data_IF_539727174947
#
_entry.id   IF_539727174947
#
_cell.length_a   1.000
_cell.length_b   1.000
_cell.length_c   1.000
_cell.angle_alpha   90.00
_cell.angle_beta   90.00
_cell.angle_gamma   90.00
#
_symmetry.space_group_name_H-M   'P 1'
#
loop_
_entity.id
_entity.type
_entity.pdbx_description
1 polymer ?
#
# COMPACT_ATOMS: atom_id res chain seq x y z
N UNK A 1 28.03 -27.27 72.45
CA UNK A 1 27.50 -26.49 71.40
C UNK A 1 28.35 -25.42 70.64
N UNK A 2 27.94 -25.46 69.39
CA UNK A 2 28.11 -25.16 68.09
C UNK A 2 28.96 -26.01 66.94
N UNK A 3 28.66 -25.95 66.14
CA UNK A 3 28.96 -26.64 65.03
C UNK A 3 27.58 -25.60 63.63
N UNK A 4 28.78 -25.28 62.94
CA UNK A 4 27.65 -24.46 61.47
C UNK A 4 28.43 -23.42 61.37
N UNK A 5 30.09 -23.61 60.50
CA UNK A 5 30.24 -22.72 59.23
C UNK A 5 29.24 -22.77 57.92
N UNK A 6 28.91 -21.93 57.49
CA UNK A 6 27.86 -22.30 56.38
C UNK A 6 28.59 -21.09 55.03
N UNK A 7 29.09 -21.64 54.48
CA UNK A 7 29.24 -20.99 52.84
C UNK A 7 28.52 -20.52 52.46
N UNK A 8 28.66 -19.34 51.49
CA UNK A 8 28.24 -18.95 50.13
C UNK A 8 26.89 -18.89 49.90
N UNK A 9 26.55 -17.26 49.47
CA UNK A 9 26.00 -17.26 48.47
C UNK A 9 25.72 -16.33 47.92
N UNK A 10 27.42 -15.36 47.10
CA UNK A 10 27.05 -14.27 46.63
C UNK A 10 26.32 -14.20 45.09
N UNK A 11 24.63 -13.97 45.45
CA UNK A 11 23.94 -13.94 44.28
C UNK A 11 24.87 -13.07 43.15
N UNK A 12 25.37 -13.20 42.57
CA UNK A 12 26.08 -13.10 40.71
C UNK A 12 24.60 -12.61 40.24
N UNK A 13 23.45 -11.70 40.23
CA UNK A 13 22.75 -11.07 40.06
C UNK A 13 23.29 -11.02 38.24
N UNK A 14 23.03 -12.41 37.29
CA UNK A 14 23.14 -11.58 35.73
C UNK A 14 22.99 -10.35 35.42
N UNK A 15 23.41 -9.26 34.86
CA UNK A 15 23.12 -8.47 34.44
C UNK A 15 22.50 -8.97 32.92
N UNK A 16 20.72 -8.29 33.03
CA UNK A 16 20.33 -8.58 31.69
C UNK A 16 19.80 -7.62 30.60
N UNK A 17 20.95 -7.37 30.00
CA UNK A 17 20.63 -6.67 29.12
C UNK A 17 20.21 -6.38 27.73
N UNK A 18 19.30 -5.71 27.50
CA UNK A 18 18.72 -5.46 26.19
C UNK A 18 18.62 -4.50 25.12
N UNK A 19 18.62 -4.54 23.84
CA UNK A 19 18.79 -3.60 23.27
C UNK A 19 17.87 -4.07 21.85
N UNK A 20 16.75 -3.06 21.27
CA UNK A 20 15.72 -3.09 20.27
C UNK A 20 15.72 -1.86 19.87
N UNK A 21 15.43 -2.13 18.58
CA UNK A 21 15.57 -1.05 17.71
C UNK A 21 13.99 -1.14 16.26
N UNK A 22 13.74 0.01 15.80
CA UNK A 22 12.30 -0.43 14.92
C UNK A 22 12.91 0.68 13.59
N UNK A 23 13.09 0.59 12.60
CA UNK A 23 12.95 1.54 11.37
C UNK A 23 12.12 1.61 10.64
N UNK A 24 11.17 2.96 11.13
CA UNK A 24 9.97 3.67 10.29
C UNK A 24 10.59 3.75 8.66
N UNK A 25 9.93 2.93 7.71
CA UNK A 25 9.89 2.73 6.46
C UNK A 25 8.97 3.74 5.71
N UNK A 26 9.03 5.04 4.51
CA UNK A 26 7.80 4.55 3.82
C UNK A 26 7.63 4.42 2.70
N UNK A 27 5.64 3.51 2.62
CA UNK A 27 5.79 2.80 1.54
C UNK A 27 4.84 3.91 0.38
N UNK A 28 4.94 3.81 -0.61
CA UNK A 28 4.42 4.59 -1.58
C UNK A 28 4.08 3.34 -2.70
N UNK A 29 2.73 3.57 -3.42
CA UNK A 29 2.38 3.18 -4.69
C UNK A 29 1.33 3.59 -5.62
N UNK A 30 0.72 3.52 -6.69
CA UNK A 30 -0.31 3.97 -6.81
C UNK A 30 -1.32 3.29 -7.73
N UNK A 31 -2.53 3.28 -8.16
CA UNK A 31 -3.10 2.62 -8.74
C UNK A 31 -4.11 3.34 -9.78
N UNK A 32 -3.72 3.26 -10.91
CA UNK A 32 -4.56 3.23 -12.22
C UNK A 32 -5.63 2.82 -13.02
N UNK A 33 -7.23 3.06 -12.33
CA UNK A 33 -8.67 2.47 -12.62
C UNK A 33 -9.27 3.21 -13.91
N UNK A 34 -9.29 2.39 -14.59
CA UNK A 34 -9.97 2.89 -15.92
C UNK A 34 -11.25 2.31 -16.25
N UNK A 35 -12.12 3.12 -16.80
CA UNK A 35 -13.80 2.14 -16.79
C UNK A 35 -13.75 2.88 -18.06
N UNK A 36 -14.03 2.09 -18.88
CA UNK A 36 -14.59 1.75 -20.56
C UNK A 36 -15.80 2.12 -20.71
N UNK A 37 -16.50 3.18 -21.50
CA UNK A 37 -17.77 3.06 -21.72
C UNK A 37 -18.91 3.67 -20.19
N UNK A 38 -17.86 4.44 -19.87
CA UNK A 38 -18.16 5.37 -18.50
C UNK A 38 -19.96 5.96 -18.93
N UNK A 39 -20.48 6.34 -20.20
CA UNK A 39 -21.74 6.72 -20.41
C UNK A 39 -22.38 6.02 -20.03
N UNK A 40 -22.44 4.79 -20.18
CA UNK A 40 -23.21 3.64 -19.15
C UNK A 40 -23.81 3.43 -17.95
N UNK A 41 -22.63 4.24 -17.23
CA UNK A 41 -22.56 4.15 -15.81
C UNK A 41 -23.73 5.00 -15.53
N UNK A 42 -23.78 5.41 -15.89
CA UNK A 42 -25.39 6.79 -15.43
C UNK A 42 -26.35 5.76 -15.39
N UNK A 43 -26.33 4.53 -15.35
CA UNK A 43 -27.84 3.85 -14.98
C UNK A 43 -27.66 2.81 -14.15
N UNK A 44 -26.45 3.34 -12.91
CA UNK A 44 -26.35 2.77 -11.94
C UNK A 44 -27.02 3.44 -11.03
N UNK A 45 -27.66 2.50 -9.90
CA UNK A 45 -28.53 3.35 -8.81
C UNK A 45 -27.77 4.74 -8.00
N UNK A 46 -27.84 5.59 -7.80
CA UNK A 46 -26.95 6.50 -6.28
C UNK A 46 -26.74 5.24 -5.34
N UNK A 47 -25.88 5.12 -4.67
CA UNK A 47 -25.23 4.36 -4.05
C UNK A 47 -24.44 3.10 -4.77
N UNK A 48 -24.41 2.55 -5.34
CA UNK A 48 -23.43 1.58 -6.40
C UNK A 48 -22.06 2.09 -6.82
N UNK A 49 -21.32 1.45 -6.70
CA UNK A 49 -20.06 1.45 -6.88
C UNK A 49 -19.56 0.73 -7.99
N UNK A 50 -18.15 1.22 -8.46
CA UNK A 50 -17.50 0.12 -9.29
C UNK A 50 -16.20 0.48 -8.97
N UNK A 51 -16.15 -0.88 -8.30
CA UNK A 51 -14.67 -1.40 -7.72
C UNK A 51 -13.46 -1.62 -7.96
N UNK A 52 -12.55 -1.07 -7.99
CA UNK A 52 -11.31 -1.68 -8.55
C UNK A 52 -10.79 -3.14 -8.07
N UNK A 53 -9.89 -3.92 -9.09
CA UNK A 53 -9.03 -4.95 -8.37
C UNK A 53 -8.03 -4.57 -7.45
N UNK A 54 -7.66 -5.37 -6.24
CA UNK A 54 -7.23 -5.11 -5.18
C UNK A 54 -5.73 -5.04 -5.44
N UNK A 55 -5.45 -3.38 -4.96
CA UNK A 55 -3.56 -3.27 -5.69
C UNK A 55 -3.03 -2.99 -3.77
N UNK A 56 -1.35 -3.76 -3.80
CA UNK A 56 -1.22 -3.89 -2.42
C UNK A 56 0.44 -2.70 -2.21
N UNK A 57 -0.05 -1.92 -1.05
CA UNK A 57 0.92 -0.32 -0.89
C UNK A 57 1.54 -1.13 0.62
N UNK A 58 2.85 -0.87 0.92
CA UNK A 58 3.39 -1.29 2.11
C UNK A 58 2.64 -2.35 3.17
N UNK A 59 2.56 -3.35 2.22
CA UNK A 59 2.01 -4.90 3.09
C UNK A 59 0.86 -4.52 3.07
N UNK A 60 -0.22 -3.71 2.40
CA UNK A 60 -1.20 -3.97 2.65
C UNK A 60 -2.20 -3.56 1.90
N UNK A 61 -3.48 -4.32 1.22
CA UNK A 61 -4.65 -4.28 0.65
C UNK A 61 -5.34 -3.30 0.10
N UNK A 62 -5.38 -3.16 -1.22
CA UNK A 62 -6.69 -1.50 -1.09
C UNK A 62 -7.26 -1.48 -2.38
N UNK A 63 -8.49 -1.49 -2.22
CA UNK A 63 -9.17 -1.16 -3.03
C UNK A 63 -9.56 0.53 -3.57
N UNK A 64 -9.64 0.76 -5.00
CA UNK A 64 -10.71 1.96 -5.33
C UNK A 64 -11.82 2.16 -5.73
N UNK A 65 -13.56 2.76 -4.87
CA UNK A 65 -14.60 2.66 -5.71
C UNK A 65 -15.23 3.86 -6.13
N UNK A 66 -15.42 3.57 -7.31
CA UNK A 66 -16.16 5.16 -7.56
C UNK A 66 -17.71 4.83 -7.83
N UNK A 67 -18.25 5.69 -7.44
CA UNK A 67 -19.60 5.94 -7.40
C UNK A 67 -19.59 7.22 -8.44
N UNK A 68 -20.43 6.46 -9.18
CA UNK A 68 -20.97 7.75 -10.68
C UNK A 68 -21.94 8.59 -10.66
N UNK A 69 -22.91 8.71 -9.53
CA UNK A 69 -24.02 9.31 -8.94
C UNK A 69 -24.32 9.15 -7.40
N UNK A 70 -23.57 9.38 -7.10
CA UNK A 70 -22.83 9.95 -5.57
C UNK A 70 -23.09 8.19 -4.41
N UNK A 71 -22.64 8.29 -3.49
CA UNK A 71 -22.35 7.03 -2.58
C UNK A 71 -23.45 7.14 -1.47
N UNK A 72 -24.19 8.14 -1.77
CA UNK A 72 -25.79 8.20 -1.00
C UNK A 72 -26.66 7.70 -1.90
N UNK A 73 -26.86 6.57 -1.71
CA UNK A 73 -27.85 5.47 -1.94
C UNK A 73 -29.36 5.67 -1.08
N UNK A 74 -29.21 6.44 -0.71
CA UNK A 74 -31.15 6.66 0.26
C UNK A 74 -31.68 7.88 -0.09
N UNK A 75 -31.00 8.30 -1.54
CA UNK A 75 -31.35 9.44 -2.30
C UNK A 75 -32.15 9.54 -2.91
N UNK A 76 -33.87 9.89 -3.46
CA UNK A 76 -34.52 9.56 -4.74
C UNK A 76 -33.96 9.70 -6.12
N UNK A 77 -33.02 10.86 -5.61
CA UNK A 77 -32.27 11.14 -6.87
C UNK A 77 -30.83 11.17 -7.15
N UNK A 78 -30.38 11.14 -8.22
CA UNK A 78 -28.79 10.89 -8.60
C UNK A 78 -28.25 12.21 -7.99
N UNK A 79 -27.35 11.75 -7.39
CA UNK A 79 -25.90 13.03 -6.55
C UNK A 79 -25.83 13.78 -7.99
N UNK A 80 -25.11 14.90 -8.00
CA UNK A 80 -24.54 16.02 -9.05
C UNK A 80 -23.17 16.01 -9.09
N UNK A 81 -22.69 15.00 -7.99
CA UNK A 81 -21.54 14.58 -8.24
C UNK A 81 -20.85 13.00 -8.31
N UNK A 82 -19.57 12.77 -8.79
CA UNK A 82 -19.07 11.71 -8.60
C UNK A 82 -18.45 11.30 -7.37
N UNK A 83 -18.73 10.38 -6.32
CA UNK A 83 -17.81 10.01 -5.09
C UNK A 83 -16.69 9.38 -5.61
N UNK A 84 -15.77 9.45 -4.87
CA UNK A 84 -14.35 8.32 -4.68
C UNK A 84 -13.79 8.23 -3.76
N UNK A 85 -13.45 6.87 -3.06
CA UNK A 85 -12.57 6.15 -2.34
C UNK A 85 -12.00 5.34 -2.50
N UNK A 86 -10.72 4.89 -1.02
CA UNK A 86 -9.92 4.18 -1.18
C UNK A 86 -10.86 3.39 -0.04
N UNK A 87 -10.39 2.56 -0.20
CA UNK A 87 -11.00 1.24 1.07
C UNK A 87 -9.73 -0.08 1.31
N UNK A 88 -9.41 -0.13 2.69
CA UNK A 88 -8.65 -0.80 3.05
C UNK A 88 -9.29 -2.38 3.09
N UNK A 89 -8.60 -3.15 2.67
CA UNK A 89 -8.76 -5.02 2.24
C UNK A 89 -8.82 -5.73 3.56
N UNK A 90 -9.93 -6.12 4.00
CA UNK A 90 -9.64 -6.39 5.76
C UNK A 90 -10.08 -8.50 5.23
N UNK A 91 -8.13 -8.85 5.19
CA UNK A 91 -8.56 -10.89 5.48
C UNK A 91 -7.82 -11.11 6.74
N UNK A 92 -6.70 -10.13 7.03
CA UNK A 92 -6.09 -11.41 8.38
C UNK A 92 -5.40 -9.93 9.36
N UNK A 93 -5.42 -8.79 9.21
CA UNK A 93 -4.55 -7.82 9.91
C UNK A 93 -5.84 -6.51 10.25
N UNK A 94 -5.90 -6.59 11.69
CA UNK A 94 -7.14 -5.84 12.34
C UNK A 94 -5.97 -4.27 12.70
N UNK A 95 -4.69 -4.40 12.41
CA UNK A 95 -4.35 -3.18 12.73
C UNK A 95 -4.94 -1.91 11.80
N UNK A 96 -5.32 -0.16 12.56
CA UNK A 96 -5.15 0.68 12.37
C UNK A 96 -3.66 0.97 11.26
N UNK A 97 -4.24 1.49 10.14
CA UNK A 97 -3.78 2.08 9.37
C UNK A 97 -3.59 3.54 8.99
N UNK A 98 -2.83 4.43 9.40
CA UNK A 98 -2.50 5.86 8.90
C UNK A 98 -1.79 6.00 7.56
N UNK A 99 -2.80 6.29 6.53
CA UNK A 99 -2.40 6.47 5.05
C UNK A 99 -2.93 7.53 4.50
N UNK A 100 -1.62 8.63 3.70
CA UNK A 100 -1.61 9.63 2.79
C UNK A 100 -2.43 9.21 1.53
N UNK A 101 -3.32 9.80 0.93
CA UNK A 101 -4.10 9.36 -0.19
C UNK A 101 -4.26 10.85 -0.95
N UNK A 102 -4.23 10.10 -2.57
CA UNK A 102 -4.68 11.36 -3.36
C UNK A 102 -5.17 10.90 -4.30
N UNK A 103 -6.60 11.66 -5.21
CA UNK A 103 -7.37 11.27 -6.31
C UNK A 103 -6.86 12.27 -7.40
N UNK A 104 -6.60 11.89 -8.45
CA UNK A 104 -6.67 12.47 -9.50
C UNK A 104 -7.30 11.99 -10.83
N UNK A 105 -7.93 12.46 -11.65
CA UNK A 105 -8.20 12.40 -13.24
C UNK A 105 -7.32 12.79 -13.99
N UNK A 106 -7.08 11.57 -14.83
CA UNK A 106 -6.31 11.39 -16.30
C UNK A 106 -6.16 11.79 -17.32
N UNK A 107 -5.81 12.95 -17.74
CA UNK A 107 -6.28 12.91 -19.62
C UNK A 107 -5.46 11.46 -20.28
N UNK A 108 -6.13 11.65 -21.49
CA UNK A 108 -5.67 10.90 -22.69
C UNK A 108 -3.87 10.46 -22.71
N UNK A 109 -3.09 10.84 -22.26
CA UNK A 109 -1.72 11.42 -22.13
C UNK A 109 -1.66 10.63 -21.03
N UNK A 110 -2.00 10.38 -19.85
CA UNK A 110 -2.14 9.56 -18.77
C UNK A 110 -1.46 11.33 -17.42
N UNK A 111 -1.62 12.39 -18.07
CA UNK A 111 -1.12 13.72 -16.94
C UNK A 111 -2.73 13.61 -16.10
N UNK A 112 -2.39 13.89 -14.53
CA UNK A 112 -3.11 14.99 -13.73
C UNK A 112 -4.16 15.76 -14.50
N UNK A 113 -4.87 15.93 -15.05
CA UNK A 113 -6.47 16.90 -15.56
C UNK A 113 -7.09 17.49 -14.16
N UNK A 114 -7.36 16.86 -13.90
CA UNK A 114 -8.36 17.40 -12.08
C UNK A 114 -7.92 16.53 -10.91
N UNK A 115 -7.25 17.22 -10.02
CA UNK A 115 -6.58 16.62 -8.81
C UNK A 115 -7.74 17.04 -7.58
N UNK A 116 -7.34 16.47 -6.17
CA UNK A 116 -7.58 17.15 -5.13
C UNK A 116 -6.22 16.99 -4.06
N UNK A 117 -5.98 18.15 -3.25
CA UNK A 117 -4.77 18.03 -2.52
C UNK A 117 -4.66 16.52 -1.55
N UNK A 118 -3.50 16.15 -1.32
CA UNK A 118 -3.43 14.80 -0.36
C UNK A 118 -4.39 15.08 0.81
N UNK A 119 -4.69 14.06 1.26
CA UNK A 119 -5.68 13.80 2.41
C UNK A 119 -4.86 12.79 3.16
N UNK A 120 -5.42 12.84 4.52
CA UNK A 120 -4.69 11.92 5.72
C UNK A 120 -5.73 11.35 6.23
N UNK A 121 -5.92 10.03 6.49
CA UNK A 121 -6.92 8.75 7.13
C UNK A 121 -6.04 7.76 7.95
N UNK A 122 -6.80 7.62 8.79
CA UNK A 122 -6.78 6.71 9.85
C UNK A 122 -7.41 5.01 9.54
N UNK A 123 -7.41 4.25 8.68
CA UNK A 123 -8.36 3.34 8.25
C UNK A 123 -8.02 2.33 9.46
N UNK A 124 -9.27 1.71 9.14
CA UNK A 124 -9.21 0.17 10.12
C UNK A 124 -10.04 -0.61 9.34
N UNK A 125 -8.99 -1.69 9.02
CA UNK A 125 -9.90 -3.19 8.35
C UNK A 125 -11.25 -4.08 9.08
N UNK A 126 -12.21 -3.88 8.17
CA UNK A 126 -13.22 -4.72 8.39
C UNK A 126 -13.06 -6.01 8.52
N UNK A 127 -13.22 -7.04 9.71
CA UNK A 127 -12.79 -8.65 10.03
C UNK A 127 -13.86 -9.22 8.39
N UNK A 128 -14.74 -8.89 8.00
CA UNK A 128 -15.47 -9.37 6.91
C UNK A 128 -15.19 -8.91 5.66
N UNK A 129 -15.56 -10.08 4.54
CA UNK A 129 -15.73 -9.73 3.00
C UNK A 129 -17.22 -9.13 3.41
N UNK A 130 -16.63 -7.49 2.61
CA UNK A 130 -17.92 -6.19 2.70
C UNK A 130 -18.02 -5.92 0.44
N UNK A 131 -18.20 -7.07 -0.15
CA UNK A 131 -18.53 -6.59 -1.43
C UNK A 131 -19.92 -6.68 -1.32
N UNK A 132 -20.57 -6.27 0.14
CA UNK A 132 -22.11 -6.36 -0.52
C UNK A 132 -23.08 -5.36 0.69
N UNK A 133 -22.06 -4.48 1.39
CA UNK A 133 -22.92 -3.85 2.51
C UNK A 133 -22.54 -1.95 2.46
N UNK A 134 -23.31 -1.27 2.10
CA UNK A 134 -23.48 0.46 1.69
C UNK A 134 -22.47 1.04 2.77
N UNK A 135 -21.73 1.94 2.53
CA UNK A 135 -20.81 2.87 3.44
C UNK A 135 -21.61 2.99 4.70
N UNK A 136 -23.09 3.38 4.25
CA UNK A 136 -23.99 4.09 5.71
C UNK A 136 -24.34 3.00 6.22
N UNK A 137 -23.98 1.69 6.14
CA UNK A 137 -24.16 0.67 6.68
C UNK A 137 -22.65 0.42 7.87
N UNK A 138 -22.12 0.47 7.69
CA UNK A 138 -20.81 0.66 8.54
C UNK A 138 -21.03 0.98 10.24
N UNK A 139 -20.32 0.39 11.03
CA UNK A 139 -20.25 1.06 12.02
C UNK A 139 -19.30 2.36 12.53
N UNK A 140 -19.67 2.91 13.20
CA UNK A 140 -18.73 4.45 12.93
C UNK A 140 -17.19 4.41 13.61
N UNK A 141 -17.09 3.32 14.33
CA UNK A 141 -16.06 2.83 14.74
C UNK A 141 -14.53 1.94 14.00
N UNK A 142 -15.86 1.48 13.02
CA UNK A 142 -15.34 0.54 11.38
C UNK A 142 -15.32 1.75 10.43
N UNK A 143 -14.24 2.10 10.46
CA UNK A 143 -13.57 3.17 9.07
C UNK A 143 -13.03 2.24 8.12
N UNK A 144 -12.89 2.02 7.22
CA UNK A 144 -12.04 0.83 6.68
C UNK A 144 -12.15 1.80 5.09
N UNK A 145 -12.40 3.20 4.72
CA UNK A 145 -12.52 4.02 3.72
C UNK A 145 -12.35 5.30 4.27
N UNK A 146 -11.55 5.91 3.23
CA UNK A 146 -11.63 7.80 2.96
C UNK A 146 -11.64 8.17 1.65
N UNK A 147 -11.88 9.60 1.18
CA UNK A 147 -12.24 9.68 -0.11
C UNK A 147 -12.98 10.88 -0.08
N UNK A 148 -13.69 11.11 -0.74
CA UNK A 148 -14.61 12.26 -0.96
C UNK A 148 -16.23 11.68 -1.64
N UNK A 149 -17.54 12.40 -1.04
CA UNK A 149 -18.38 11.92 -1.21
C UNK A 149 -18.45 12.91 -2.60
N UNK A 150 -18.21 13.68 -2.49
CA UNK A 150 -17.78 15.67 -3.88
C UNK A 150 -16.96 15.52 -4.22
N UNK A 151 -15.95 14.42 -5.09
CA UNK A 151 -15.07 14.33 -5.72
C UNK A 151 -14.70 15.26 -6.98
N UNK A 152 -16.08 15.36 -7.71
CA UNK A 152 -15.83 16.56 -9.06
C UNK A 152 -17.64 16.29 -9.41
N UNK A 153 -18.08 17.40 -9.85
CA UNK A 153 -19.70 17.70 -10.08
C UNK A 153 -19.28 17.06 -11.69
N UNK A 154 -20.68 16.51 -11.81
CA UNK A 154 -21.10 16.01 -13.32
C UNK A 154 -21.20 17.17 -13.94
N UNK A 155 -21.45 18.28 -14.14
CA UNK A 155 -21.57 19.54 -14.82
C UNK A 155 -20.08 19.99 -15.00
N UNK A 156 -18.73 20.10 -14.30
CA UNK A 156 -17.38 20.01 -14.50
C UNK A 156 -16.68 18.91 -14.79
N UNK A 157 -17.04 17.73 -15.22
CA UNK A 157 -16.46 16.61 -15.77
C UNK A 157 -17.13 16.79 -17.01
N UNK A 158 -18.24 16.87 -17.52
CA UNK A 158 -18.91 17.43 -18.94
C UNK A 158 -18.50 18.42 -19.66
N UNK A 159 -18.27 19.58 -18.73
CA UNK A 159 -17.38 20.90 -19.45
C UNK A 159 -16.04 20.32 -19.50
N UNK A 160 -15.38 19.27 -19.03
CA UNK A 160 -14.35 19.13 -19.17
C UNK A 160 -14.10 17.68 -20.09
N UNK A 161 -14.96 17.19 -20.73
CA UNK A 161 -15.29 15.88 -21.25
C UNK A 161 -14.51 15.71 -22.69
N UNK A 162 -13.91 16.82 -23.06
CA UNK A 162 -12.95 16.26 -24.32
C UNK A 162 -11.26 15.44 -23.88
N UNK A 163 -11.25 16.08 -22.77
CA UNK A 163 -9.86 15.89 -21.65
C UNK A 163 -9.87 14.46 -21.06
N UNK A 164 -11.14 14.44 -20.40
CA UNK A 164 -11.12 13.59 -19.27
C UNK A 164 -12.02 12.35 -19.96
N UNK A 165 -12.74 12.54 -20.74
CA UNK A 165 -13.96 11.48 -20.86
C UNK A 165 -13.57 11.29 -22.63
N UNK A 166 -12.37 11.40 -23.01
CA UNK A 166 -12.07 11.07 -24.57
C UNK A 166 -12.54 9.68 -24.59
N UNK A 167 -13.03 9.28 -25.38
CA UNK A 167 -13.77 8.23 -26.37
C UNK A 167 -14.41 7.03 -25.37
N UNK A 168 -14.70 8.31 -24.90
CA UNK A 168 -16.15 7.20 -23.23
C UNK A 168 -15.57 6.42 -22.04
N UNK A 169 -13.99 6.96 -22.12
CA UNK A 169 -12.83 6.78 -21.05
C UNK A 169 -13.17 7.74 -19.77
N UNK A 170 -13.55 7.09 -18.76
CA UNK A 170 -12.80 7.73 -17.44
C UNK A 170 -11.53 6.85 -17.11
N UNK A 171 -10.53 7.75 -16.42
CA UNK A 171 -9.48 6.95 -15.58
C UNK A 171 -9.07 8.21 -14.38
N UNK A 172 -9.24 7.28 -13.17
CA UNK A 172 -8.98 7.76 -12.17
C UNK A 172 -7.60 7.30 -11.34
N UNK A 173 -6.66 7.69 -11.03
CA UNK A 173 -5.41 7.77 -9.88
C UNK A 173 -5.46 8.06 -8.86
N UNK A 174 -5.09 6.49 -8.27
CA UNK A 174 -5.08 6.85 -6.46
C UNK A 174 -3.48 6.85 -6.66
N UNK A 175 -3.09 7.54 -5.66
CA UNK A 175 -1.67 7.79 -4.93
C UNK A 175 -1.88 7.52 -3.56
N UNK A 176 -0.80 6.21 -2.93
CA UNK A 176 -1.26 5.68 -2.05
C UNK A 176 0.36 5.45 -0.56
N UNK A 177 0.69 5.98 -0.07
CA UNK A 177 1.27 6.29 0.92
C UNK A 177 1.25 5.66 2.86
N UNK A 178 2.10 5.04 3.19
CA UNK A 178 1.85 4.53 4.54
C UNK A 178 3.30 4.49 5.37
N UNK A 179 3.17 4.27 6.47
CA UNK A 179 4.50 4.49 7.53
C UNK A 179 4.46 2.89 7.79
N UNK A 180 5.36 2.06 7.79
CA UNK A 180 5.41 0.72 8.39
C UNK A 180 6.61 0.96 9.11
N UNK A 181 6.47 0.10 10.11
CA UNK A 181 7.30 -0.13 11.19
C UNK A 181 7.88 -1.44 11.24
N UNK A 182 9.41 -1.77 11.13
CA UNK A 182 10.47 -3.10 10.99
C UNK A 182 10.53 -3.11 12.34
N UNK A 183 11.12 -3.76 13.08
CA UNK A 183 11.50 -3.71 14.12
C UNK A 183 13.15 -4.65 13.72
N UNK A 184 14.47 -4.30 13.89
CA UNK A 184 15.83 -4.25 14.17
C UNK A 184 16.28 -5.48 14.94
N UNK A 185 16.60 -6.93 14.15
CA UNK A 185 17.11 -8.21 14.57
C UNK A 185 18.12 -7.66 15.42
N UNK A 186 19.09 -6.56 14.68
CA UNK A 186 20.42 -6.38 15.44
C UNK A 186 20.67 -5.51 16.09
N UNK A 187 20.84 -4.95 17.14
CA UNK A 187 20.77 -3.42 18.13
C UNK A 187 21.58 -3.61 18.89
N UNK A 188 22.25 -4.94 19.90
CA UNK A 188 23.48 -4.99 20.31
C UNK A 188 24.49 -4.85 19.46
N UNK A 189 25.91 -3.82 20.50
CA UNK A 189 26.86 -3.68 19.77
C UNK A 189 27.13 -5.57 19.97
N UNK A 190 28.00 -5.30 18.92
CA UNK A 190 28.59 -6.72 18.78
C UNK A 190 30.07 -6.60 20.25
N UNK A 191 30.17 -7.25 20.43
CA UNK A 191 31.50 -7.22 21.19
C UNK A 191 32.39 -8.07 20.72
N UNK A 192 33.73 -6.72 20.03
CA UNK A 192 34.60 -7.32 19.66
C UNK A 192 35.69 -7.54 20.58
N UNK A 193 35.82 -8.74 21.10
CA UNK A 193 36.52 -9.56 21.98
C UNK A 193 38.04 -9.39 21.03
N UNK A 194 38.48 -8.16 20.86
CA UNK A 194 40.15 -8.43 20.35
C UNK A 194 41.04 -8.80 22.00
N UNK A 195 40.60 -10.64 21.28
CA UNK A 195 41.97 -11.00 22.13
C UNK A 195 42.84 -11.19 21.56
N UNK A 196 43.85 -9.89 21.95
CA UNK A 196 45.08 -9.67 21.45
C UNK A 196 46.26 -11.00 22.36
N UNK A 197 45.76 -12.30 22.29
CA UNK A 197 47.18 -13.02 22.16
C UNK A 197 48.11 -13.05 21.63
N UNK A 198 49.09 -12.50 21.70
CA UNK A 198 50.36 -12.18 20.78
C UNK A 198 50.65 -13.86 21.06
N UNK A 199 51.56 -14.23 20.33
CA UNK A 199 52.61 -15.37 19.95
C UNK A 199 52.05 -16.80 19.70
N UNK A 200 52.16 -17.28 18.10
CA UNK A 200 53.04 -17.94 17.93
C UNK A 200 52.88 -19.72 18.48
N UNK A 201 52.67 -20.77 17.06
CA UNK A 201 53.38 -20.94 15.91
C UNK A 201 52.58 -21.90 15.23
N UNK A 202 52.57 -22.17 13.96
CA UNK A 202 51.99 -22.95 13.29
C UNK A 202 51.63 -22.91 11.93
N UNK A 203 52.84 -23.30 11.11
CA UNK A 203 52.97 -23.57 9.81
C UNK A 203 51.61 -24.71 9.35
N UNK A 204 50.60 -24.89 8.47
CA UNK A 204 50.47 -25.63 7.50
C UNK A 204 49.97 -25.00 6.64
N UNK A 205 50.57 -25.09 5.23
CA UNK A 205 49.88 -25.03 3.54
C UNK A 205 49.31 -26.00 3.62
N UNK A 206 48.08 -26.04 3.03
CA UNK A 206 47.03 -26.98 1.85
C UNK A 206 46.80 -26.00 1.13
N UNK A 207 47.60 -26.21 -0.42
CA UNK A 207 46.76 -25.46 -1.41
C UNK A 207 45.37 -25.71 -2.09
N UNK A 208 44.69 -25.27 -2.71
CA UNK A 208 43.69 -25.95 -3.40
C UNK A 208 42.17 -26.46 -3.37
N UNK A 209 41.27 -25.31 -3.75
CA UNK A 209 39.99 -25.77 -3.86
C UNK A 209 39.61 -24.62 -5.09
N UNK A 210 39.90 -24.92 -6.39
CA UNK A 210 38.86 -24.53 -7.53
C UNK A 210 37.85 -25.22 -7.24
N UNK A 211 36.78 -23.65 -7.48
CA UNK A 211 34.94 -24.54 -7.73
C UNK A 211 34.05 -23.30 -7.69
N UNK A 212 34.45 -22.36 -8.49
CA UNK A 212 33.03 -21.33 -8.55
C UNK A 212 32.22 -22.00 -9.18
N UNK A 213 30.71 -21.95 -8.10
CA UNK A 213 29.23 -21.76 -9.23
C UNK A 213 29.17 -21.18 -10.16
N UNK A 214 28.77 -21.34 -11.50
CA UNK A 214 28.75 -20.25 -12.53
C UNK A 214 27.24 -19.05 -11.82
N UNK A 215 27.45 -18.22 -11.37
CA UNK A 215 26.12 -17.51 -11.65
C UNK A 215 25.33 -17.33 -12.43
N UNK A 216 24.11 -18.55 -13.16
CA UNK A 216 23.09 -18.18 -14.10
C UNK A 216 23.20 -16.99 -13.96
N UNK A 217 23.76 -16.92 -15.31
CA UNK A 217 22.91 -14.56 -15.76
C UNK A 217 21.94 -14.72 -15.69
N UNK A 218 21.41 -13.81 -14.73
CA UNK A 218 20.09 -13.51 -14.67
C UNK A 218 19.97 -12.39 -15.85
N UNK A 219 18.86 -13.16 -16.54
CA UNK A 219 18.66 -12.29 -17.73
C UNK A 219 18.15 -11.25 -17.31
N UNK A 220 18.72 -9.68 -17.91
CA UNK A 220 18.40 -8.43 -17.78
C UNK A 220 17.02 -8.47 -17.85
N UNK A 221 16.43 -7.67 -16.00
CA UNK A 221 15.08 -7.66 -15.55
C UNK A 221 14.92 -5.96 -16.67
N UNK A 222 14.26 -6.15 -17.62
CA UNK A 222 14.03 -4.77 -18.13
C UNK A 222 13.91 -3.61 -16.97
N UNK A 223 14.55 -2.22 -17.00
CA UNK A 223 14.34 -1.05 -16.42
C UNK A 223 12.97 -1.01 -16.01
N UNK A 224 12.25 -0.64 -14.10
CA UNK A 224 10.89 -0.53 -14.08
C UNK A 224 10.77 0.22 -14.95
N UNK A 225 9.55 0.78 -15.48
CA UNK A 225 8.84 1.54 -16.53
C UNK A 225 9.19 3.10 -15.59
N UNK A 226 9.38 4.33 -16.35
CA UNK A 226 9.01 5.55 -15.64
C UNK A 226 7.31 5.26 -15.31
N UNK A 227 7.12 5.66 -14.56
CA UNK A 227 5.48 5.78 -13.78
C UNK A 227 4.59 6.21 -14.83
N UNK A 228 5.23 7.72 -15.59
CA UNK A 228 4.66 8.13 -16.49
C UNK A 228 4.01 7.23 -17.69
N UNK A 229 5.08 6.45 -18.40
CA UNK A 229 5.11 5.48 -18.95
C UNK A 229 4.44 4.37 -19.15
N UNK A 230 4.23 4.23 -17.65
CA UNK A 230 3.58 2.83 -16.88
C UNK A 230 2.21 3.22 -17.21
N UNK A 231 1.43 4.65 -16.91
CA UNK A 231 0.29 4.93 -17.21
C UNK A 231 -0.17 5.25 -18.31
N UNK A 232 0.60 5.85 -19.70
CA UNK A 232 0.48 6.36 -20.77
C UNK A 232 0.07 4.63 -21.52
N UNK A 233 0.52 3.41 -21.04
CA UNK A 233 0.59 2.13 -21.12
C UNK A 233 -0.67 1.35 -20.78
N UNK A 234 -1.08 1.71 -19.36
CA UNK A 234 -2.16 1.51 -18.56
C UNK A 234 -3.53 2.17 -19.74
N UNK A 235 -3.33 3.08 -19.82
CA UNK A 235 -4.24 4.01 -20.64
C UNK A 235 -4.54 3.61 -22.45
N UNK A 236 -3.92 3.22 -22.76
CA UNK A 236 -3.55 2.62 -24.12
C UNK A 236 -4.10 1.05 -24.30
N UNK A 237 -3.99 0.46 -24.00
CA UNK A 237 -4.28 -1.14 -23.90
C UNK A 237 -5.99 -1.06 -24.35
N UNK A 238 -6.44 -0.62 -25.71
CA UNK A 238 -7.82 -1.24 -25.81
C UNK A 238 -7.79 -2.66 -25.63
N UNK A 239 -8.84 -3.62 -25.23
CA UNK A 239 -8.73 -4.50 -25.27
C UNK A 239 -8.48 -5.51 -26.36
N UNK A 240 -7.64 -5.55 -26.76
CA UNK A 240 -7.41 -6.55 -28.48
C UNK A 240 -7.91 -7.86 -27.99
N UNK A 241 -9.13 -8.04 -28.42
CA UNK A 241 -9.81 -9.93 -29.04
C UNK A 241 -11.29 -9.43 -28.74
N UNK A 242 -11.95 -9.01 -30.07
CA UNK A 242 -11.75 -10.23 -31.21
C UNK A 242 -11.90 -11.69 -30.62
N UNK A 243 -13.27 -11.81 -31.71
CA UNK A 243 -14.16 -13.16 -30.94
C UNK A 243 -15.52 -13.23 -30.71
#
# INVERSE_FOLDING_TARGET
MMASALFSAAGSGALSRAASGIVAKAARGFQVFRIDGYSLTGHLPGGECITSPPFAVGGRNWYMDLYPNGADGSRDDDSDAISVFLRLCGQNDKGRVRAQYKFSLLDAAGNAAYELPPSTATLQCLGRVLSQLSRYQWDESENPACGYDEFITKEELERRRDSLLKDDRLAVRCDVAVVQLEHLLNVAPKENYNHASRHDDGDWDYSDWEGAPETRRRRPQRPPLDDQEYVRRCLSKSQGRRG
#
